data_IF_212975521921
#
_entry.id   IF_212975521921
#
_cell.length_a   1.000
_cell.length_b   1.000
_cell.length_c   1.000
_cell.angle_alpha   90.00
_cell.angle_beta   90.00
_cell.angle_gamma   90.00
#
_symmetry.space_group_name_H-M   'P 1'
#
loop_
_entity.id
_entity.type
_entity.pdbx_description
1 polymer ?
#
# COMPACT_ATOMS: atom_id res chain seq x y z
N UNK A 1 -5.32 12.30 -0.38
CA UNK A 1 -4.16 11.87 -0.27
C UNK A 1 -3.74 11.50 0.99
N UNK A 2 -3.34 12.83 1.97
CA UNK A 2 -2.60 12.81 2.80
C UNK A 2 -3.27 11.71 3.96
N UNK A 3 -4.64 11.59 3.80
CA UNK A 3 -5.53 10.65 4.76
C UNK A 3 -5.30 8.95 4.60
N UNK A 4 -4.57 8.85 3.07
CA UNK A 4 -4.24 7.53 2.45
C UNK A 4 -3.12 7.56 2.83
N UNK A 5 -2.10 8.01 3.18
CA UNK A 5 -0.47 8.19 3.58
C UNK A 5 -0.68 7.94 5.19
N UNK A 6 -1.23 8.51 5.64
CA UNK A 6 -1.78 8.24 7.30
C UNK A 6 -2.08 7.32 7.99
N UNK A 7 -3.38 6.90 6.93
CA UNK A 7 -3.55 5.19 7.23
C UNK A 7 -2.76 4.14 6.61
N UNK A 8 -2.19 4.28 6.29
CA UNK A 8 -0.91 3.18 5.88
C UNK A 8 0.68 3.45 6.68
N UNK A 9 0.87 4.46 7.18
CA UNK A 9 1.76 4.77 8.13
C UNK A 9 1.79 4.16 9.76
N UNK A 10 0.22 4.71 9.76
CA UNK A 10 -0.55 3.74 11.25
C UNK A 10 -0.24 2.73 11.12
N UNK A 11 -0.10 1.70 10.12
CA UNK A 11 -0.11 0.53 10.21
C UNK A 11 1.03 -0.44 10.03
N UNK A 12 1.98 0.84 9.50
CA UNK A 12 3.56 0.45 9.36
C UNK A 12 4.43 0.48 10.45
N UNK A 13 5.31 -0.10 10.67
CA UNK A 13 6.40 -0.05 12.17
C UNK A 13 7.72 1.06 11.56
N UNK A 14 8.39 1.35 12.36
CA UNK A 14 9.22 2.36 12.37
C UNK A 14 10.68 2.33 11.55
N UNK A 15 10.86 0.94 11.26
CA UNK A 15 11.47 -0.14 9.93
C UNK A 15 10.96 -0.23 8.49
N UNK A 16 9.65 0.17 8.65
CA UNK A 16 9.38 0.13 7.09
C UNK A 16 9.23 1.72 6.28
N UNK A 17 9.57 1.22 5.17
CA UNK A 17 9.63 2.50 4.19
C UNK A 17 7.91 2.93 3.40
N UNK A 18 7.48 3.98 3.43
CA UNK A 18 6.33 4.10 2.81
C UNK A 18 6.66 5.39 1.60
N UNK A 19 6.58 5.06 0.24
CA UNK A 19 6.87 5.99 -0.81
C UNK A 19 5.77 5.98 -1.72
N UNK A 20 5.48 7.49 -1.80
CA UNK A 20 4.46 7.89 -2.64
C UNK A 20 5.18 6.96 -4.38
N UNK A 21 4.65 6.34 -5.35
CA UNK A 21 5.08 5.96 -6.37
C UNK A 21 3.95 6.69 -7.75
N UNK A 22 3.09 6.99 -7.35
CA UNK A 22 1.87 7.70 -8.50
C UNK A 22 1.10 9.08 -7.83
N UNK A 23 0.69 9.34 -8.46
CA UNK A 23 -0.97 10.31 -8.04
C UNK A 23 -1.79 9.95 -6.69
N UNK A 24 -1.83 8.82 -6.88
CA UNK A 24 -2.61 7.86 -5.84
C UNK A 24 -2.45 6.71 -5.65
N UNK A 25 -0.86 6.21 -5.57
CA UNK A 25 -0.23 4.91 -5.85
C UNK A 25 0.54 5.37 -4.71
N UNK A 26 0.49 4.35 -3.39
CA UNK A 26 1.60 4.29 -2.78
C UNK A 26 2.21 2.64 -2.89
N UNK A 27 3.64 2.83 -2.39
CA UNK A 27 4.13 1.13 -1.93
C UNK A 27 4.84 1.63 -0.35
N UNK A 28 4.70 0.82 -0.06
CA UNK A 28 5.28 0.73 1.66
C UNK A 28 6.29 -1.10 1.61
N UNK A 29 7.71 -0.63 1.38
CA UNK A 29 8.90 -1.47 1.65
C UNK A 29 8.74 -2.16 3.17
N UNK A 30 8.48 -3.02 3.75
CA UNK A 30 8.68 -3.91 4.76
C UNK A 30 9.31 -4.16 5.45
N UNK A 31 10.33 -4.90 4.85
CA UNK A 31 11.42 -5.43 4.90
C UNK A 31 11.42 -6.95 5.92
N UNK A 32 10.08 -7.52 5.49
CA UNK A 32 9.62 -8.39 5.54
C UNK A 32 9.51 -9.64 4.71
N UNK A 33 10.45 -10.74 4.95
CA UNK A 33 10.41 -11.98 3.37
C UNK A 33 9.47 -12.84 4.11
N UNK A 34 8.66 -13.07 5.45
CA UNK A 34 7.63 -13.72 5.23
C UNK A 34 6.17 -12.83 4.60
N UNK A 35 5.76 -14.03 3.88
CA UNK A 35 4.32 -13.62 2.98
C UNK A 35 3.20 -13.19 3.87
N UNK A 36 3.02 -14.08 4.96
CA UNK A 36 1.97 -14.31 5.53
C UNK A 36 2.07 -13.15 6.58
N UNK A 37 3.39 -12.67 7.45
CA UNK A 37 3.03 -11.39 8.01
C UNK A 37 2.96 -10.07 6.77
N UNK A 38 3.29 -10.25 5.67
CA UNK A 38 3.07 -8.93 4.83
C UNK A 38 1.70 -8.79 4.05
N UNK A 39 0.85 -10.58 4.12
CA UNK A 39 -0.51 -10.39 3.91
C UNK A 39 -1.09 -9.83 5.32
N UNK A 40 -1.00 -10.52 6.69
CA UNK A 40 -1.65 -9.57 7.77
C UNK A 40 -1.29 -8.18 7.74
N UNK A 41 -0.21 -7.70 7.45
CA UNK A 41 -0.14 -5.99 7.28
C UNK A 41 -1.11 -5.75 6.33
N UNK A 42 -1.03 -6.28 5.15
CA UNK A 42 -2.06 -5.85 3.93
C UNK A 42 -3.54 -5.95 3.93
N UNK A 43 -4.25 -7.20 4.54
CA UNK A 43 -5.28 -6.72 5.87
C UNK A 43 -5.78 -5.70 6.79
N UNK A 44 -4.55 -5.66 7.82
CA UNK A 44 -4.59 -4.44 8.31
C UNK A 44 -4.85 -3.32 7.67
N UNK A 45 -4.01 -2.96 6.68
CA UNK A 45 -4.36 -1.85 5.94
C UNK A 45 -6.06 -1.61 5.44
N UNK A 46 -6.27 -2.92 4.85
CA UNK A 46 -7.49 -2.84 3.76
C UNK A 46 -8.47 -2.83 4.88
N UNK A 47 -9.03 -3.27 6.29
CA UNK A 47 -9.56 -3.66 7.55
C UNK A 47 -10.53 -2.18 7.40
N UNK A 48 -10.06 -0.98 6.99
CA UNK A 48 -10.71 0.37 7.31
C UNK A 48 -11.02 0.78 6.27
N UNK A 49 -11.28 -0.52 5.68
CA UNK A 49 -12.00 0.20 3.66
C UNK A 49 -13.37 0.40 3.96
N UNK A 50 -14.13 1.59 3.78
CA UNK A 50 -15.50 1.90 4.20
C UNK A 50 -15.57 2.80 5.21
N UNK A 51 -14.44 3.29 6.25
CA UNK A 51 -14.15 4.10 6.76
C UNK A 51 -14.43 5.76 6.02
N UNK A 52 -14.83 6.41 6.48
CA UNK A 52 -15.40 8.09 5.93
C UNK A 52 -14.20 8.41 6.62
N UNK A 53 -13.40 9.43 5.31
CA UNK A 53 -12.78 10.47 6.28
C UNK A 53 -13.70 11.83 5.94
N UNK A 54 -13.44 12.71 6.72
CA UNK A 54 -14.10 14.10 6.85
C UNK A 54 -13.13 15.02 5.86
N UNK A 55 -13.88 15.66 4.98
CA UNK A 55 -13.51 16.31 3.52
C UNK A 55 -13.70 17.60 3.26
N UNK A 56 -13.68 18.63 3.91
CA UNK A 56 -14.66 20.16 3.43
C UNK A 56 -15.90 19.81 4.22
N UNK A 57 -16.13 18.85 5.50
CA UNK A 57 -17.39 18.88 6.26
C UNK A 57 -18.26 17.64 5.49
N UNK A 58 -17.78 17.04 4.20
CA UNK A 58 -18.35 16.12 3.74
C UNK A 58 -18.22 14.63 4.33
N UNK A 59 -18.22 13.76 4.76
CA UNK A 59 -17.69 12.19 5.05
C UNK A 59 -17.99 11.82 3.66
N UNK A 60 -16.90 11.40 2.92
CA UNK A 60 -16.09 10.56 1.85
C UNK A 60 -15.53 9.24 2.45
N UNK A 61 -16.69 8.11 1.75
CA UNK A 61 -16.21 6.68 1.96
C UNK A 61 -14.14 6.38 1.35
N UNK A 62 -13.86 6.11 2.55
CA UNK A 62 -12.09 6.06 1.13
C UNK A 62 -12.13 4.37 1.22
N UNK A 63 -11.77 3.90 0.14
CA UNK A 63 -11.46 2.46 -0.26
C UNK A 63 -10.27 2.37 -0.97
N UNK A 64 -8.92 1.02 -0.10
CA UNK A 64 -8.15 1.24 -1.05
C UNK A 64 -7.77 0.06 -1.60
N UNK A 65 -6.72 -0.23 -2.50
CA UNK A 65 -6.75 -1.85 -2.67
C UNK A 65 -5.09 -1.98 -2.61
N UNK A 66 -4.53 -3.25 -2.48
CA UNK A 66 -3.64 -3.40 -2.23
C UNK A 66 -2.67 -4.83 -2.96
N UNK A 67 -1.49 -5.00 -2.96
CA UNK A 67 -0.87 -6.21 -3.68
C UNK A 67 0.33 -6.28 -2.79
N UNK A 68 0.76 -7.27 -3.11
CA UNK A 68 1.98 -7.65 -2.52
C UNK A 68 2.43 -8.50 -3.42
N UNK A 69 4.20 -7.70 -3.66
CA UNK A 69 5.25 -7.70 -4.58
C UNK A 69 6.38 -8.56 -3.47
N UNK A 70 7.45 -9.16 -4.15
CA UNK A 70 8.66 -9.66 -3.39
C UNK A 70 9.91 -9.22 -4.55
N UNK A 71 10.38 -8.08 -3.15
CA UNK A 71 11.91 -7.22 -4.03
C UNK A 71 12.60 -8.66 -4.40
N UNK A 72 13.19 -8.78 -5.60
CA UNK A 72 14.26 -9.78 -6.27
C UNK A 72 15.57 -9.24 -5.47
N UNK A 73 16.39 -10.16 -4.78
CA UNK A 73 17.63 -9.66 -4.72
C UNK A 73 18.50 -9.22 -5.75
N UNK A 74 18.53 -9.48 -7.10
CA UNK A 74 19.01 -8.81 -8.08
C UNK A 74 18.09 -7.89 -8.90
N UNK A 75 18.17 -6.56 -8.71
CA UNK A 75 17.17 -5.47 -8.77
C UNK A 75 17.46 -4.99 -9.74
N UNK A 76 16.92 -5.24 -11.42
CA UNK A 76 16.54 -4.15 -12.50
C UNK A 76 15.78 -3.48 -12.16
N UNK A 77 15.71 -1.93 -11.84
CA UNK A 77 14.95 -1.27 -11.43
C UNK A 77 13.84 -1.24 -12.62
N UNK A 78 13.53 -1.49 -13.80
CA UNK A 78 12.90 -1.52 -15.25
C UNK A 78 11.85 -2.91 -14.63
N UNK A 79 12.26 -3.86 -14.00
CA UNK A 79 11.29 -4.66 -13.93
C UNK A 79 10.80 -5.06 -12.81
N UNK A 80 11.52 -4.37 -11.53
CA UNK A 80 10.62 -4.10 -10.43
C UNK A 80 9.70 -3.05 -10.68
N UNK A 81 9.92 -1.46 -11.14
CA UNK A 81 8.99 -1.17 -11.22
C UNK A 81 7.15 -1.61 -12.38
N UNK A 82 7.82 -2.14 -13.12
CA UNK A 82 6.81 -2.88 -14.23
C UNK A 82 5.96 -4.21 -13.18
N UNK A 83 6.48 -4.67 -11.84
CA UNK A 83 5.91 -5.53 -11.21
C UNK A 83 5.25 -4.60 -9.71
N UNK A 84 5.60 -3.68 -9.60
CA UNK A 84 4.46 -2.76 -8.64
C UNK A 84 3.17 -2.53 -9.53
N UNK A 85 3.37 -1.99 -10.66
CA UNK A 85 2.43 -1.85 -11.43
C UNK A 85 1.34 -2.57 -11.51
N UNK A 86 2.09 -4.11 -11.95
CA UNK A 86 0.70 -5.37 -11.93
C UNK A 86 0.27 -5.68 -11.03
N UNK A 87 1.08 -5.44 -9.55
CA UNK A 87 0.63 -5.81 -8.05
C UNK A 87 -0.59 -4.73 -7.86
N UNK A 88 -0.33 -3.84 -8.41
CA UNK A 88 -1.45 -2.64 -8.53
C UNK A 88 -2.98 -3.15 -9.41
N UNK A 89 -2.51 -3.58 -10.50
CA UNK A 89 -3.43 -3.50 -11.47
C UNK A 89 -4.03 -4.59 -10.92
N UNK A 90 -3.34 -5.87 -10.83
CA UNK A 90 -4.62 -7.04 -10.47
C UNK A 90 -5.27 -7.11 -9.21
N UNK A 91 -4.61 -6.02 -8.29
CA UNK A 91 -5.84 -6.01 -7.13
C UNK A 91 -7.16 -4.86 -7.15
N UNK A 92 -6.95 -4.24 -8.53
CA UNK A 92 -8.35 -3.26 -8.77
C UNK A 92 -9.07 -4.30 -9.77
N UNK A 93 -9.11 -5.54 -9.67
CA UNK A 93 -10.35 -6.08 -10.38
C UNK A 93 -10.78 -6.81 -8.95
#
# INVERSE_FOLDING_TARGET
MLETASRIEKSADDSMLLMRIGGDEFALITGLYDYEAVKDLSEKVMSKNGETINFDGEDLPLSLWCGITKIPESLRYNEFFTDMHEAISVSKQ
#
